data_IF_436470275594
#
_entry.id   IF_436470275594
#
_cell.length_a   1.000
_cell.length_b   1.000
_cell.length_c   1.000
_cell.angle_alpha   90.00
_cell.angle_beta   90.00
_cell.angle_gamma   90.00
#
_symmetry.space_group_name_H-M   'P 1'
#
loop_
_entity.id
_entity.type
_entity.pdbx_description
1 polymer ?
#
# COMPACT_ATOMS: atom_id res chain seq x y z
N UNK A 1 19.31 20.10 -41.59
CA UNK A 1 21.12 20.24 -42.51
C UNK A 1 20.78 19.01 -43.17
N UNK A 2 19.88 19.33 -44.02
CA UNK A 2 20.37 18.01 -45.57
C UNK A 2 21.38 18.31 -46.58
N UNK A 3 21.85 17.12 -46.77
CA UNK A 3 22.88 16.49 -47.68
C UNK A 3 22.02 17.04 -48.89
N UNK A 4 22.38 17.90 -49.74
CA UNK A 4 22.09 18.16 -50.83
C UNK A 4 23.04 17.33 -51.87
N UNK A 5 21.96 16.40 -52.59
CA UNK A 5 22.21 15.13 -53.47
C UNK A 5 22.61 15.55 -54.72
N UNK A 6 22.19 16.75 -55.00
CA UNK A 6 22.62 17.18 -56.48
C UNK A 6 24.00 17.70 -56.64
N UNK A 7 24.42 18.42 -55.95
CA UNK A 7 25.94 18.90 -55.37
C UNK A 7 26.97 17.83 -55.08
N UNK A 8 26.19 16.18 -54.81
CA UNK A 8 27.13 15.63 -54.71
C UNK A 8 27.40 15.06 -56.27
N UNK A 9 26.41 14.85 -56.97
CA UNK A 9 26.75 14.25 -58.29
C UNK A 9 27.51 15.48 -59.30
N UNK A 10 27.36 16.25 -59.15
CA UNK A 10 28.01 17.30 -60.44
C UNK A 10 29.63 17.54 -59.66
N UNK A 11 29.98 17.17 -58.79
CA UNK A 11 31.79 16.96 -58.42
C UNK A 11 32.03 15.30 -59.05
N UNK A 12 30.98 14.27 -59.23
CA UNK A 12 31.71 13.47 -60.02
C UNK A 12 31.87 13.36 -61.48
N UNK A 13 30.91 13.98 -62.06
CA UNK A 13 30.56 14.37 -63.43
C UNK A 13 31.80 15.78 -63.86
N UNK A 14 32.34 16.12 -63.38
CA UNK A 14 32.96 17.77 -63.23
C UNK A 14 34.40 17.70 -63.55
N UNK A 15 34.74 16.10 -63.81
CA UNK A 15 36.27 15.27 -63.77
C UNK A 15 36.77 15.31 -65.43
N UNK A 16 35.62 14.81 -66.08
CA UNK A 16 35.96 14.32 -67.51
C UNK A 16 35.21 15.10 -68.72
N UNK A 17 35.65 16.59 -68.23
CA UNK A 17 35.76 16.79 -69.93
C UNK A 17 36.87 18.70 -69.73
N UNK A 18 37.54 18.43 -70.57
CA UNK A 18 37.53 18.73 -71.98
C UNK A 18 39.23 19.15 -72.18
N UNK A 19 39.15 17.95 -73.17
CA UNK A 19 39.71 18.35 -74.60
C UNK A 19 39.66 17.47 -76.00
N UNK A 20 38.55 17.23 -76.95
CA UNK A 20 38.56 17.10 -78.55
C UNK A 20 39.20 17.51 -78.69
N UNK A 21 40.23 17.58 -79.55
CA UNK A 21 40.86 18.26 -80.72
C UNK A 21 41.11 16.45 -81.54
N UNK A 22 40.66 16.71 -82.69
CA UNK A 22 39.93 16.09 -83.92
C UNK A 22 41.55 15.17 -84.08
N UNK A 23 41.29 13.97 -84.11
CA UNK A 23 42.60 12.91 -85.11
C UNK A 23 41.28 11.41 -85.46
N UNK A 24 41.32 11.80 -86.94
CA UNK A 24 40.91 10.55 -87.35
C UNK A 24 41.56 8.84 -86.64
N UNK A 25 41.13 8.21 -85.98
CA UNK A 25 40.91 6.72 -86.19
C UNK A 25 41.00 6.08 -87.02
N UNK A 26 42.00 5.97 -88.65
CA UNK A 26 41.91 5.18 -89.12
C UNK A 26 42.03 3.99 -88.71
N UNK A 27 41.41 2.74 -88.94
CA UNK A 27 41.92 1.74 -88.83
C UNK A 27 43.02 1.44 -89.24
N UNK A 28 43.66 1.50 -89.04
CA UNK A 28 45.35 1.30 -88.86
C UNK A 28 45.52 -0.47 -88.15
N UNK A 29 45.17 -1.49 -89.33
CA UNK A 29 45.53 -2.78 -89.31
C UNK A 29 46.97 -2.22 -88.73
N UNK A 30 47.36 -2.47 -87.40
CA UNK A 30 49.24 -1.92 -87.28
C UNK A 30 49.71 -3.64 -87.00
N UNK A 31 49.37 -4.22 -87.99
CA UNK A 31 50.47 -5.93 -87.49
C UNK A 31 52.23 -4.56 -88.02
N UNK A 32 52.50 -4.57 -87.28
CA UNK A 32 54.14 -4.70 -87.07
C UNK A 32 54.60 -4.09 -85.51
N UNK A 33 55.02 -5.52 -85.11
CA UNK A 33 56.15 -5.30 -84.16
C UNK A 33 56.50 -3.65 -83.02
N UNK A 34 56.13 -4.21 -82.15
CA UNK A 34 57.19 -3.15 -81.51
C UNK A 34 58.39 -4.63 -81.10
N UNK A 35 59.38 -4.11 -82.47
CA UNK A 35 60.75 -5.06 -82.46
C UNK A 35 60.93 -5.10 -81.20
N UNK A 36 61.02 -6.07 -80.04
CA UNK A 36 61.92 -6.50 -78.91
C UNK A 36 62.81 -6.53 -79.76
N UNK A 37 63.58 -5.12 -79.22
CA UNK A 37 65.09 -5.08 -79.96
C UNK A 37 66.15 -5.96 -80.21
N UNK A 38 66.23 -6.85 -81.03
CA UNK A 38 66.96 -7.99 -80.90
C UNK A 38 68.18 -7.13 -81.41
N UNK A 39 68.66 -5.77 -81.70
CA UNK A 39 69.83 -5.10 -81.09
C UNK A 39 70.40 -5.99 -79.79
N UNK A 40 69.79 -6.09 -78.55
CA UNK A 40 70.43 -6.15 -77.06
C UNK A 40 71.11 -7.81 -77.36
N UNK A 41 70.49 -8.76 -78.19
CA UNK A 41 70.81 -9.79 -78.26
C UNK A 41 72.10 -9.82 -79.18
N UNK A 42 71.70 -9.16 -80.19
CA UNK A 42 72.88 -9.36 -81.31
C UNK A 42 74.18 -8.20 -80.92
N UNK A 43 74.27 -7.27 -79.78
CA UNK A 43 74.98 -6.48 -79.39
C UNK A 43 75.35 -7.18 -78.26
N UNK A 44 74.87 -7.96 -77.47
CA UNK A 44 75.56 -8.68 -76.40
C UNK A 44 76.39 -10.04 -76.79
N UNK A 45 75.70 -10.71 -77.99
CA UNK A 45 76.31 -11.94 -78.81
C UNK A 45 77.59 -10.91 -79.43
N UNK A 46 77.41 -10.39 -80.41
CA UNK A 46 78.67 -9.47 -80.70
C UNK A 46 79.71 -8.93 -79.49
N UNK A 47 79.44 -8.52 -78.04
CA UNK A 47 80.77 -8.56 -77.48
C UNK A 47 81.19 -9.80 -77.01
N UNK A 48 80.20 -10.73 -76.18
CA UNK A 48 80.99 -11.95 -75.99
C UNK A 48 82.07 -12.51 -76.94
N UNK A 49 81.64 -12.57 -78.43
CA UNK A 49 82.49 -12.92 -79.67
C UNK A 49 83.70 -11.96 -79.56
N UNK A 50 83.99 -10.83 -78.74
CA UNK A 50 84.51 -10.10 -79.01
C UNK A 50 85.78 -10.31 -77.76
N UNK A 51 84.76 -10.68 -76.30
CA UNK A 51 85.45 -10.69 -75.41
C UNK A 51 86.20 -12.10 -74.92
N UNK A 52 85.70 -13.56 -75.91
CA UNK A 52 86.10 -14.62 -76.32
C UNK A 52 87.45 -14.94 -76.40
N UNK A 53 88.01 -13.41 -77.43
CA UNK A 53 89.95 -12.83 -77.18
C UNK A 53 90.42 -12.93 -76.42
N UNK A 54 89.59 -12.17 -75.34
CA UNK A 54 90.51 -11.14 -74.01
C UNK A 54 90.20 -11.97 -72.94
N UNK A 55 89.61 -13.33 -72.58
CA UNK A 55 89.43 -13.46 -71.11
C UNK A 55 89.41 -15.05 -71.10
N UNK A 56 89.96 -15.46 -69.83
CA UNK A 56 90.41 -16.80 -69.89
C UNK A 56 89.09 -17.67 -70.27
N UNK A 57 89.44 -19.29 -70.42
CA UNK A 57 88.33 -19.72 -71.22
C UNK A 57 87.08 -19.97 -69.81
N UNK A 58 87.75 -20.45 -68.74
CA UNK A 58 86.76 -20.59 -67.82
C UNK A 58 86.22 -19.46 -67.19
N UNK A 59 86.40 -18.36 -67.45
CA UNK A 59 85.93 -17.04 -66.81
C UNK A 59 84.58 -16.80 -67.98
N UNK A 60 85.04 -17.18 -69.06
CA UNK A 60 83.83 -16.75 -70.60
C UNK A 60 82.93 -17.99 -70.47
N UNK A 61 83.26 -19.10 -70.43
CA UNK A 61 82.37 -20.09 -70.13
C UNK A 61 81.46 -19.73 -68.89
N UNK A 62 82.06 -19.56 -67.77
CA UNK A 62 81.02 -19.05 -66.67
C UNK A 62 79.82 -18.05 -66.71
N UNK A 63 80.47 -16.47 -67.76
CA UNK A 63 79.78 -15.81 -67.94
C UNK A 63 78.84 -16.02 -69.12
N UNK A 64 78.98 -17.34 -70.05
CA UNK A 64 77.98 -17.83 -70.64
C UNK A 64 76.79 -18.04 -70.06
N UNK A 65 77.15 -18.97 -69.37
CA UNK A 65 76.38 -20.16 -68.10
C UNK A 65 75.70 -19.13 -67.48
N UNK A 66 76.12 -18.16 -66.95
CA UNK A 66 74.79 -17.30 -66.09
C UNK A 66 74.53 -16.61 -66.90
N UNK A 67 74.77 -15.73 -68.07
CA UNK A 67 73.57 -15.42 -69.11
C UNK A 67 72.63 -16.81 -69.68
N UNK A 68 73.11 -17.58 -69.55
CA UNK A 68 71.67 -18.68 -70.17
C UNK A 68 70.81 -19.23 -69.02
N UNK A 69 71.11 -18.99 -67.65
CA UNK A 69 70.74 -18.63 -66.54
C UNK A 69 69.92 -17.55 -66.43
N UNK A 70 70.31 -16.08 -66.51
CA UNK A 70 69.24 -15.00 -66.63
C UNK A 70 68.62 -15.39 -67.71
N UNK A 71 68.63 -15.56 -68.85
CA UNK A 71 68.20 -15.49 -70.03
C UNK A 71 66.87 -16.45 -70.05
N UNK A 72 66.89 -17.95 -69.13
CA UNK A 72 66.03 -18.88 -68.57
C UNK A 72 64.68 -18.28 -68.05
N UNK A 73 65.33 -17.50 -66.66
CA UNK A 73 64.91 -16.93 -65.78
C UNK A 73 64.13 -15.59 -66.60
N UNK A 74 64.78 -14.62 -67.30
CA UNK A 74 63.47 -14.27 -67.90
C UNK A 74 62.55 -14.30 -68.98
N UNK A 75 62.76 -15.53 -69.91
CA UNK A 75 61.78 -16.28 -70.32
C UNK A 75 60.82 -16.29 -69.91
N UNK A 76 61.18 -17.43 -68.56
CA UNK A 76 59.70 -17.87 -67.33
C UNK A 76 59.19 -16.95 -66.55
N UNK A 77 59.83 -15.62 -66.62
CA UNK A 77 58.86 -14.43 -65.68
C UNK A 77 58.14 -14.20 -66.03
N UNK A 78 57.43 -13.97 -67.29
CA UNK A 78 55.70 -13.06 -68.06
C UNK A 78 55.06 -14.61 -67.74
N UNK A 79 55.43 -15.84 -67.75
CA UNK A 79 54.69 -17.32 -67.60
C UNK A 79 54.08 -17.15 -66.11
N UNK A 80 55.36 -17.08 -65.23
CA UNK A 80 54.90 -17.27 -63.58
C UNK A 80 54.24 -15.69 -63.39
N UNK A 81 54.45 -14.66 -63.06
CA UNK A 81 53.48 -13.70 -63.29
C UNK A 81 52.08 -13.68 -63.95
N UNK A 82 52.21 -14.81 -64.95
CA UNK A 82 50.56 -15.00 -65.53
C UNK A 82 49.78 -15.43 -64.69
N UNK A 83 50.43 -16.94 -63.90
CA UNK A 83 49.83 -18.08 -63.41
C UNK A 83 49.73 -17.24 -62.15
N UNK A 84 50.45 -16.18 -61.47
CA UNK A 84 50.10 -16.09 -60.06
C UNK A 84 48.51 -14.77 -60.37
N UNK A 85 48.80 -14.14 -61.61
CA UNK A 85 47.44 -13.13 -61.58
C UNK A 85 46.34 -14.24 -62.00
N UNK A 86 46.66 -15.47 -63.07
CA UNK A 86 45.36 -16.14 -63.16
C UNK A 86 44.74 -16.73 -61.88
N UNK A 87 45.74 -17.22 -60.93
CA UNK A 87 45.37 -17.86 -59.92
C UNK A 87 44.92 -16.76 -58.21
N UNK A 88 45.19 -15.93 -58.48
CA UNK A 88 44.81 -14.18 -57.45
C UNK A 88 43.48 -13.91 -58.31
N UNK A 89 43.38 -13.84 -59.70
CA UNK A 89 41.93 -13.88 -60.11
C UNK A 89 41.20 -14.72 -59.58
N UNK A 90 41.24 -16.13 -59.86
CA UNK A 90 40.29 -17.24 -59.69
C UNK A 90 39.64 -17.45 -58.39
N UNK A 91 40.54 -16.78 -57.74
CA UNK A 91 40.49 -17.11 -56.22
C UNK A 91 39.51 -15.82 -55.37
N UNK A 92 39.74 -14.75 -55.84
CA UNK A 92 39.31 -13.04 -55.46
C UNK A 92 37.86 -13.08 -56.23
N UNK A 93 37.45 -14.08 -57.64
CA UNK A 93 36.55 -14.65 -58.27
C UNK A 93 35.44 -15.07 -57.65
N UNK A 94 36.03 -16.49 -56.69
CA UNK A 94 35.12 -17.23 -56.22
C UNK A 94 34.93 -16.59 -54.57
N UNK A 95 35.75 -15.76 -53.83
CA UNK A 95 35.36 -14.97 -52.87
C UNK A 95 34.48 -13.85 -53.16
N UNK A 96 34.59 -13.28 -53.84
CA UNK A 96 33.99 -12.29 -54.52
C UNK A 96 32.18 -13.18 -55.04
N UNK A 97 32.04 -13.90 -55.89
CA UNK A 97 30.92 -14.70 -55.98
C UNK A 97 30.29 -15.25 -54.38
N UNK A 98 31.19 -15.74 -53.99
CA UNK A 98 30.78 -16.40 -52.49
C UNK A 98 29.90 -15.46 -51.63
N UNK A 99 30.42 -14.11 -51.67
CA UNK A 99 30.26 -12.92 -50.19
C UNK A 99 29.11 -12.74 -51.01
N UNK A 100 28.96 -12.43 -52.30
CA UNK A 100 27.98 -11.42 -53.03
C UNK A 100 26.61 -12.88 -52.94
N UNK A 101 26.59 -13.88 -52.98
CA UNK A 101 25.94 -15.35 -52.88
C UNK A 101 25.26 -15.20 -51.63
N UNK A 102 26.59 -15.38 -50.54
CA UNK A 102 25.94 -15.35 -49.13
C UNK A 102 25.13 -14.30 -48.52
N UNK A 103 25.55 -13.14 -49.13
CA UNK A 103 24.58 -11.67 -48.63
C UNK A 103 23.23 -11.40 -49.42
N UNK A 104 22.85 -11.87 -50.74
CA UNK A 104 22.03 -12.33 -51.69
C UNK A 104 20.81 -13.03 -50.57
N UNK A 105 21.70 -14.14 -50.12
CA UNK A 105 20.90 -15.52 -49.62
C UNK A 105 20.49 -14.88 -48.33
N UNK A 106 21.19 -14.24 -47.81
CA UNK A 106 20.84 -13.31 -46.35
C UNK A 106 19.29 -12.05 -46.58
N UNK A 107 19.54 -11.64 -47.50
CA UNK A 107 18.63 -10.24 -47.82
C UNK A 107 17.30 -11.13 -48.33
N UNK A 108 17.17 -12.51 -49.37
CA UNK A 108 16.11 -12.70 -49.48
C UNK A 108 15.87 -13.54 -47.91
N UNK A 109 16.39 -14.38 -47.13
CA UNK A 109 16.13 -14.66 -46.04
C UNK A 109 15.24 -14.20 -44.78
N UNK A 110 16.00 -12.15 -44.86
CA UNK A 110 15.62 -11.52 -44.29
C UNK A 110 13.70 -10.92 -44.76
N UNK A 111 13.92 -11.19 -46.02
CA UNK A 111 12.80 -10.69 -46.39
C UNK A 111 11.64 -11.36 -46.04
N UNK A 112 11.62 -12.72 -46.57
CA UNK A 112 10.67 -13.84 -46.35
C UNK A 112 10.52 -13.79 -45.12
N UNK A 113 11.41 -13.75 -44.19
CA UNK A 113 10.99 -13.69 -42.37
C UNK A 113 9.88 -12.41 -41.92
N UNK A 114 10.63 -11.29 -42.39
CA UNK A 114 9.76 -10.42 -42.26
C UNK A 114 8.58 -9.92 -43.07
N UNK A 115 8.52 -10.14 -44.01
CA UNK A 115 7.44 -10.67 -45.16
C UNK A 115 6.37 -11.01 -44.67
N UNK A 116 6.91 -12.86 -43.94
CA UNK A 116 6.07 -13.64 -43.53
C UNK A 116 5.23 -13.52 -42.40
N UNK A 117 6.09 -12.48 -41.60
CA UNK A 117 5.66 -11.81 -40.16
C UNK A 117 4.26 -10.99 -40.30
N UNK A 118 4.68 -9.72 -41.22
CA UNK A 118 3.89 -8.87 -41.96
C UNK A 118 2.70 -9.36 -42.07
N UNK A 119 2.43 -10.15 -43.01
CA UNK A 119 1.41 -10.99 -43.93
C UNK A 119 0.39 -11.81 -42.56
N UNK A 120 1.03 -12.52 -42.08
CA UNK A 120 0.29 -13.35 -41.13
C UNK A 120 -0.61 -12.72 -40.16
N UNK A 121 0.17 -11.38 -39.26
CA UNK A 121 -0.22 -10.84 -38.44
C UNK A 121 -0.96 -9.73 -38.65
N UNK A 122 -1.10 -8.95 -40.06
CA UNK A 122 -2.18 -8.01 -40.24
C UNK A 122 -3.59 -9.24 -40.71
N UNK A 123 -3.48 -10.34 -40.94
CA UNK A 123 -4.64 -11.19 -40.70
C UNK A 123 -5.03 -10.89 -39.57
N UNK A 124 -4.46 -11.92 -39.00
CA UNK A 124 -4.73 -11.73 -37.56
C UNK A 124 -5.28 -10.24 -36.91
N UNK A 125 -4.78 -8.74 -37.10
CA UNK A 125 -5.32 -7.78 -36.44
C UNK A 125 -6.56 -7.05 -37.27
N UNK A 126 -7.09 -7.76 -38.36
CA UNK A 126 -8.33 -8.52 -39.63
C UNK A 126 -9.29 -8.72 -38.58
N UNK A 127 -8.71 -9.72 -37.78
CA UNK A 127 -9.31 -11.20 -37.18
C UNK A 127 -9.86 -10.24 -35.70
N UNK A 128 -8.96 -9.37 -34.81
CA UNK A 128 -9.17 -8.64 -33.58
C UNK A 128 -9.74 -7.49 -34.38
N UNK A 129 -10.07 -6.66 -34.97
CA UNK A 129 -11.12 -5.92 -35.14
C UNK A 129 -12.30 -6.39 -35.48
N UNK A 130 -12.25 -7.52 -36.38
CA UNK A 130 -13.88 -8.41 -36.29
C UNK A 130 -14.86 -8.46 -35.04
N UNK A 131 -13.17 -9.12 -34.10
CA UNK A 131 -13.74 -9.65 -33.26
C UNK A 131 -14.02 -8.76 -31.59
N UNK A 132 -14.08 -6.97 -32.23
CA UNK A 132 -13.66 -5.93 -31.24
C UNK A 132 -13.13 -6.33 -30.66
N UNK A 133 -11.71 -6.51 -30.81
CA UNK A 133 -10.66 -6.72 -29.56
C UNK A 133 -9.54 -5.47 -30.03
N UNK A 134 -10.22 -3.58 -30.21
CA UNK A 134 -9.44 -3.19 -30.60
C UNK A 134 -8.28 -2.45 -29.84
N UNK A 135 -8.17 -2.83 -28.49
CA UNK A 135 -6.45 -2.54 -27.86
C UNK A 135 -5.80 -3.68 -27.86
N UNK A 136 -5.85 -4.72 -28.26
CA UNK A 136 -5.07 -5.79 -28.92
C UNK A 136 -4.58 -5.26 -30.34
N UNK A 137 -5.43 -5.59 -31.13
CA UNK A 137 -5.60 -4.96 -32.83
C UNK A 137 -4.26 -3.85 -32.86
N UNK A 138 -4.54 -2.60 -32.19
CA UNK A 138 -3.66 -1.79 -32.27
C UNK A 138 -1.89 -2.19 -31.32
N UNK A 139 -2.17 -3.44 -30.54
CA UNK A 139 -0.63 -2.93 -29.99
C UNK A 139 0.05 -4.22 -30.88
N UNK A 140 -0.87 -5.01 -32.05
CA UNK A 140 -0.14 -5.95 -32.72
C UNK A 140 0.06 -5.00 -33.72
N UNK A 141 -0.21 -4.35 -34.83
CA UNK A 141 -0.27 -3.52 -35.41
C UNK A 141 1.30 -2.75 -34.83
N UNK A 142 1.61 -1.65 -34.02
CA UNK A 142 2.52 -1.28 -33.52
C UNK A 142 3.67 -2.43 -33.70
N UNK A 143 3.97 -3.58 -33.36
CA UNK A 143 4.46 -4.41 -33.40
C UNK A 143 4.80 -4.92 -35.05
N UNK A 144 4.19 -5.13 -36.06
CA UNK A 144 3.69 -5.61 -37.12
C UNK A 144 4.72 -4.13 -37.97
N UNK A 145 4.36 -2.53 -37.53
CA UNK A 145 4.67 -1.57 -37.92
C UNK A 145 5.92 -1.27 -37.84
N UNK A 146 6.81 -1.30 -36.29
CA UNK A 146 8.25 -2.15 -36.24
C UNK A 146 8.74 -2.84 -37.20
N UNK A 147 8.60 -3.88 -37.30
CA UNK A 147 9.16 -5.09 -37.96
C UNK A 147 8.83 -4.77 -39.61
N UNK A 148 8.42 -3.68 -40.01
CA UNK A 148 8.03 -3.42 -41.28
C UNK A 148 9.54 -2.19 -41.56
N UNK A 149 9.59 -1.84 -40.54
CA UNK A 149 10.88 -0.66 -40.88
C UNK A 149 12.10 -1.49 -41.16
N UNK A 150 12.07 -2.75 -40.55
CA UNK A 150 13.37 -3.49 -40.75
C UNK A 150 13.53 -4.39 -41.92
N UNK A 151 12.25 -4.34 -42.74
CA UNK A 151 11.68 -4.66 -43.97
C UNK A 151 13.29 -4.40 -44.81
N UNK A 152 13.89 -5.24 -45.78
CA UNK A 152 15.36 -4.80 -46.51
C UNK A 152 14.44 -3.93 -47.75
N UNK A 153 15.62 -2.92 -47.74
CA UNK A 153 15.28 -1.59 -48.81
C UNK A 153 15.38 -2.34 -50.11
N UNK A 154 16.27 -3.22 -50.36
CA UNK A 154 16.51 -3.31 -51.80
C UNK A 154 15.49 -4.20 -52.06
N UNK A 155 14.34 -4.48 -51.73
CA UNK A 155 13.27 -4.71 -51.87
C UNK A 155 12.07 -3.72 -52.03
N UNK A 156 11.82 -3.15 -52.81
CA UNK A 156 11.38 -1.58 -52.74
C UNK A 156 9.96 -1.73 -53.16
N UNK A 157 10.05 -3.04 -54.35
CA UNK A 157 8.52 -3.10 -55.12
C UNK A 157 7.45 -3.76 -53.92
N UNK A 158 8.16 -4.76 -53.19
CA UNK A 158 7.56 -5.68 -52.19
C UNK A 158 7.63 -4.98 -50.71
N UNK A 159 8.06 -4.38 -50.64
CA UNK A 159 8.24 -3.05 -49.29
C UNK A 159 7.05 -1.75 -49.61
N UNK A 160 7.15 -1.41 -50.52
CA UNK A 160 5.76 -0.69 -51.13
C UNK A 160 4.39 -1.04 -51.02
N UNK A 161 4.05 -2.49 -51.63
CA UNK A 161 3.14 -3.33 -51.20
C UNK A 161 2.90 -3.55 -50.02
N UNK A 162 3.92 -3.99 -49.16
CA UNK A 162 3.29 -4.12 -47.54
C UNK A 162 2.84 -2.78 -46.79
N UNK A 163 3.44 -1.86 -47.48
CA UNK A 163 3.02 -0.60 -46.87
C UNK A 163 1.68 0.21 -47.28
N UNK A 164 1.46 -0.18 -48.42
CA UNK A 164 0.12 0.05 -49.07
C UNK A 164 -0.91 -0.90 -47.81
N UNK A 165 -0.71 -2.66 -47.89
CA UNK A 165 -1.99 -3.37 -46.92
C UNK A 165 -1.79 -2.54 -45.56
N UNK A 166 -0.46 -2.49 -44.82
CA UNK A 166 -0.33 -1.60 -43.87
C UNK A 166 -0.98 -0.31 -43.10
N UNK A 167 -0.99 0.47 -44.16
CA UNK A 167 -1.89 1.49 -44.29
C UNK A 167 -3.15 1.54 -44.52
N UNK A 168 -4.19 0.23 -45.15
CA UNK A 168 -5.26 0.01 -45.17
C UNK A 168 -5.78 -0.40 -43.98
N UNK A 169 -5.31 -1.40 -43.14
CA UNK A 169 -5.34 -1.72 -41.56
C UNK A 169 -5.20 -0.60 -41.18
N UNK A 170 -4.26 0.27 -40.93
CA UNK A 170 -4.53 1.60 -39.96
C UNK A 170 -5.79 2.53 -40.24
N UNK A 171 -6.11 2.57 -41.44
CA UNK A 171 -7.43 2.99 -41.36
C UNK A 171 -8.32 2.45 -41.07
N UNK A 172 -8.60 1.47 -41.32
CA UNK A 172 -9.65 0.15 -40.61
C UNK A 172 -9.78 -0.47 -38.98
N UNK A 173 -8.56 0.14 -38.51
CA UNK A 173 -8.21 0.12 -36.96
C UNK A 173 -8.84 1.34 -36.64
N UNK A 174 -8.53 2.56 -37.95
CA UNK A 174 -8.72 3.84 -36.61
C UNK A 174 -10.29 4.22 -36.95
N UNK A 175 -10.66 3.73 -37.87
CA UNK A 175 -12.43 3.24 -37.97
C UNK A 175 -12.97 2.62 -37.19
N UNK A 176 -12.83 1.53 -36.83
CA UNK A 176 -13.11 0.85 -35.91
C UNK A 176 -12.78 1.50 -34.50
N UNK A 177 -11.80 2.00 -33.80
CA UNK A 177 -11.71 2.40 -33.21
C UNK A 177 -12.47 3.69 -32.46
N UNK A 178 -12.76 4.28 -33.52
CA UNK A 178 -13.72 5.63 -33.33
C UNK A 178 -15.18 4.98 -32.77
N UNK A 179 -15.82 3.87 -33.66
CA UNK A 179 -16.84 3.32 -33.24
C UNK A 179 -16.81 2.65 -31.93
N UNK A 180 -15.42 1.78 -31.58
CA UNK A 180 -15.62 1.14 -29.99
C UNK A 180 -15.85 2.25 -29.15
N UNK A 181 -14.65 3.77 -29.42
CA UNK A 181 -14.65 5.07 -28.26
C UNK A 181 -16.31 5.45 -28.15
N UNK A 182 -16.87 5.33 -29.40
CA UNK A 182 -18.39 6.64 -29.35
C UNK A 182 -18.95 5.39 -28.23
N UNK A 183 -18.86 4.24 -28.53
CA UNK A 183 -19.59 3.14 -27.50
C UNK A 183 -19.33 2.90 -26.55
N UNK A 184 -17.83 3.10 -25.82
CA UNK A 184 -17.44 3.13 -24.54
C UNK A 184 -18.15 4.33 -23.66
N UNK A 185 -17.64 5.53 -24.53
CA UNK A 185 -17.74 7.18 -23.83
C UNK A 185 -19.81 6.90 -23.86
N UNK A 186 -20.13 6.60 -24.69
CA UNK A 186 -22.18 6.18 -24.45
C UNK A 186 -22.30 5.26 -23.05
N UNK A 187 -21.60 4.56 -23.21
CA UNK A 187 -21.84 3.75 -22.03
C UNK A 187 -21.90 4.21 -20.79
N UNK A 188 -20.39 4.68 -20.47
CA UNK A 188 -20.31 5.73 -19.75
C UNK A 188 -20.97 6.86 -19.12
N UNK A 189 -21.51 7.72 -20.14
CA UNK A 189 -22.26 8.44 -20.40
C UNK A 189 -23.79 8.05 -19.69
N UNK A 190 -24.18 6.52 -20.24
CA UNK A 190 -25.28 6.24 -19.49
C UNK A 190 -25.28 5.85 -18.19
N UNK A 191 -23.92 5.03 -17.75
CA UNK A 191 -23.64 4.42 -16.38
C UNK A 191 -23.93 5.90 -15.43
N UNK A 192 -22.96 6.66 -15.86
CA UNK A 192 -23.50 7.95 -14.80
C UNK A 192 -24.35 8.50 -14.57
N UNK A 193 -25.76 8.97 -15.87
CA UNK A 193 -27.04 9.25 -15.86
C UNK A 193 -27.54 8.07 -15.14
N UNK A 194 -27.46 6.76 -15.68
CA UNK A 194 -28.56 6.21 -14.14
C UNK A 194 -28.37 6.23 -12.73
N UNK A 195 -26.94 6.26 -12.65
CA UNK A 195 -26.37 6.74 -11.18
C UNK A 195 -26.91 7.67 -10.57
N UNK A 196 -26.70 8.55 -11.16
CA UNK A 196 -27.07 9.97 -10.69
C UNK A 196 -28.72 10.12 -10.19
N UNK A 197 -29.73 9.85 -11.43
CA UNK A 197 -30.58 9.55 -11.41
C UNK A 197 -31.40 8.46 -10.63
N UNK A 198 -30.46 7.53 -9.66
CA UNK A 198 -30.68 6.75 -8.71
C UNK A 198 -30.66 7.21 -7.90
N UNK A 199 -29.41 8.06 -7.16
CA UNK A 199 -29.02 8.80 -6.23
C UNK A 199 -29.94 10.01 -5.35
N UNK A 200 -30.65 10.93 -6.89
CA UNK A 200 -31.43 11.70 -6.43
C UNK A 200 -32.59 11.20 -6.35
N UNK A 201 -33.33 9.58 -6.57
CA UNK A 201 -34.12 9.10 -6.04
C UNK A 201 -34.15 8.89 -4.28
N UNK A 202 -33.15 8.65 -4.15
CA UNK A 202 -32.64 8.18 -2.58
C UNK A 202 -31.96 9.09 -1.57
N UNK A 203 -31.93 10.90 -2.22
CA UNK A 203 -32.58 11.60 -1.30
C UNK A 203 -33.14 12.02 -0.42
N UNK A 204 -33.63 10.93 0.26
CA UNK A 204 -34.56 10.78 1.15
C UNK A 204 -34.09 10.94 2.61
N UNK A 205 -34.71 11.29 3.64
CA UNK A 205 -34.22 10.76 4.80
C UNK A 205 -33.93 9.06 5.25
N UNK A 206 -33.30 8.56 5.97
CA UNK A 206 -33.17 7.45 6.23
C UNK A 206 -32.26 6.29 5.45
N UNK A 207 -31.94 7.14 4.34
CA UNK A 207 -31.09 6.09 3.36
C UNK A 207 -29.41 6.59 3.04
N UNK A 208 -28.85 7.11 4.62
CA UNK A 208 -27.67 7.46 4.43
C UNK A 208 -26.73 6.09 3.92
N UNK A 209 -26.51 5.07 3.75
CA UNK A 209 -25.48 3.91 3.68
C UNK A 209 -26.13 4.10 2.12
N UNK A 210 -27.13 4.03 1.77
CA UNK A 210 -27.67 3.64 0.16
C UNK A 210 -27.10 4.99 -0.38
N UNK A 211 -26.97 6.12 -0.06
CA UNK A 211 -26.77 7.39 -0.42
C UNK A 211 -24.79 7.90 -1.07
N UNK A 212 -24.22 7.44 0.32
CA UNK A 212 -23.10 6.86 -0.03
C UNK A 212 -22.05 5.88 -0.94
N UNK A 213 -22.92 4.77 -0.88
CA UNK A 213 -22.93 3.49 -1.92
C UNK A 213 -23.16 4.15 -3.50
N UNK A 214 -24.23 4.99 -4.13
CA UNK A 214 -24.15 6.01 -5.14
C UNK A 214 -23.13 6.73 -5.15
N UNK A 215 -22.67 7.36 -4.37
CA UNK A 215 -21.31 8.63 -4.05
C UNK A 215 -20.02 7.67 -4.63
N UNK A 216 -20.02 6.51 -4.40
CA UNK A 216 -19.04 5.19 -4.29
C UNK A 216 -18.57 4.97 -5.60
N UNK A 217 -19.77 4.76 -6.34
CA UNK A 217 -19.78 4.19 -7.76
C UNK A 217 -19.97 5.05 -8.71
N UNK A 218 -20.11 6.44 -8.53
CA UNK A 218 -20.24 7.30 -9.57
C UNK A 218 -18.55 7.76 -9.61
N UNK A 219 -17.96 7.64 -8.68
CA UNK A 219 -16.80 7.90 -8.21
C UNK A 219 -16.01 6.98 -9.24
N UNK A 220 -16.14 5.65 -8.75
CA UNK A 220 -15.38 4.61 -9.11
C UNK A 220 -15.37 4.53 -10.80
N UNK A 221 -16.94 4.95 -11.59
CA UNK A 221 -17.34 5.33 -12.69
C UNK A 221 -16.30 6.33 -13.36
N UNK A 222 -16.11 7.90 -12.80
CA UNK A 222 -15.19 8.51 -13.29
C UNK A 222 -13.62 8.02 -13.00
N UNK A 223 -13.43 7.18 -12.17
CA UNK A 223 -11.78 7.04 -11.82
C UNK A 223 -11.19 5.99 -12.93
N UNK A 224 -12.50 5.09 -12.92
CA UNK A 224 -12.08 3.81 -14.54
C UNK A 224 -12.49 4.39 -15.75
N UNK A 225 -12.77 5.64 -15.83
CA UNK A 225 -12.74 6.35 -17.02
C UNK A 225 -11.04 6.82 -17.82
N UNK A 226 -11.02 6.04 -19.05
CA UNK A 226 -10.17 6.63 -19.83
C UNK A 226 -10.10 8.41 -19.73
N UNK A 227 -8.48 8.89 -19.23
CA UNK A 227 -8.13 10.15 -19.02
C UNK A 227 -8.26 10.84 -20.81
N UNK A 228 -8.44 9.97 -21.79
CA UNK A 228 -8.59 10.61 -22.56
C UNK A 228 -10.13 10.97 -23.11
N UNK A 229 -11.49 10.69 -22.51
CA UNK A 229 -12.27 10.97 -22.48
C UNK A 229 -12.70 12.49 -21.37
N UNK A 230 -11.74 12.62 -21.02
CA UNK A 230 -12.12 14.14 -20.09
C UNK A 230 -12.82 15.25 -20.27
N UNK A 231 -12.68 15.86 -21.97
CA UNK A 231 -13.20 16.73 -22.40
C UNK A 231 -14.53 16.09 -22.57
N UNK A 232 -15.37 15.28 -23.01
CA UNK A 232 -16.02 14.80 -23.64
C UNK A 232 -17.19 14.31 -22.50
N UNK A 233 -16.64 14.44 -21.51
CA UNK A 233 -16.83 14.12 -20.23
C UNK A 233 -17.13 15.65 -19.10
N UNK A 234 -17.20 16.67 -19.73
CA UNK A 234 -17.11 17.75 -19.10
C UNK A 234 -17.77 17.93 -18.69
N UNK A 235 -19.19 17.80 -19.30
CA UNK A 235 -20.91 18.11 -18.40
C UNK A 235 -21.42 17.11 -17.40
N UNK A 236 -21.18 15.96 -17.96
CA UNK A 236 -21.05 14.56 -16.49
C UNK A 236 -20.59 15.14 -15.90
N UNK A 237 -19.31 15.42 -15.60
CA UNK A 237 -18.17 15.18 -14.50
C UNK A 237 -18.93 16.76 -14.01
N UNK A 238 -19.69 18.38 -14.19
CA UNK A 238 -20.44 19.12 -13.67
C UNK A 238 -21.28 18.66 -12.85
N UNK A 239 -21.93 17.69 -13.81
CA UNK A 239 -23.38 17.66 -12.69
C UNK A 239 -23.34 16.41 -11.82
N UNK A 240 -21.80 15.20 -12.08
CA UNK A 240 -21.36 14.67 -10.88
C UNK A 240 -21.35 15.57 -9.81
N UNK A 241 -20.52 16.26 -9.87
CA UNK A 241 -19.89 17.31 -8.92
C UNK A 241 -21.11 17.98 -8.37
N UNK A 242 -22.09 18.50 -8.60
CA UNK A 242 -23.51 19.50 -8.33
C UNK A 242 -23.97 18.46 -7.89
N UNK A 243 -24.01 16.93 -7.85
CA UNK A 243 -25.23 15.89 -7.41
C UNK A 243 -24.47 15.19 -6.22
N UNK A 244 -23.03 15.52 -6.00
CA UNK A 244 -22.26 15.16 -4.79
C UNK A 244 -22.09 15.97 -3.92
N UNK A 245 -21.92 17.56 -4.33
CA UNK A 245 -22.38 18.42 -2.74
C UNK A 245 -23.16 18.27 -2.50
N UNK A 246 -24.55 18.36 -3.00
CA UNK A 246 -25.90 18.23 -2.89
C UNK A 246 -26.46 17.39 -1.77
N UNK A 247 -25.66 15.76 -2.26
CA UNK A 247 -25.91 14.77 -1.35
C UNK A 247 -24.70 15.03 -0.03
N UNK A 248 -23.56 15.60 0.19
CA UNK A 248 -23.10 15.58 1.11
C UNK A 248 -23.66 17.07 2.04
N UNK A 249 -24.36 18.10 1.28
CA UNK A 249 -25.06 18.54 2.21
C UNK A 249 -26.25 18.14 3.12
N UNK A 250 -26.95 17.45 1.74
CA UNK A 250 -27.87 16.18 2.64
C UNK A 250 -27.72 15.64 4.23
N UNK A 251 -26.38 14.59 3.57
CA UNK A 251 -25.48 13.46 4.60
C UNK A 251 -25.11 14.33 5.74
N UNK A 252 -24.86 16.13 5.66
CA UNK A 252 -24.64 16.29 6.72
C UNK A 252 -26.05 16.60 7.70
N UNK A 253 -26.59 17.47 7.18
CA UNK A 253 -28.38 17.46 7.30
C UNK A 253 -28.61 16.15 7.81
N UNK A 254 -28.75 15.29 7.77
CA UNK A 254 -29.29 14.01 8.11
C UNK A 254 -28.36 13.69 9.72
N UNK A 255 -27.09 13.75 9.31
CA UNK A 255 -25.97 13.42 10.54
C UNK A 255 -26.66 14.35 11.82
N UNK A 256 -26.71 15.51 11.26
CA UNK A 256 -27.15 16.68 12.23
C UNK A 256 -28.38 16.18 13.33
N UNK A 257 -29.54 16.15 12.27
CA UNK A 257 -31.16 15.21 12.98
C UNK A 257 -30.63 14.23 13.60
N UNK A 258 -30.28 13.40 13.58
CA UNK A 258 -30.11 12.32 13.81
C UNK A 258 -28.91 12.31 15.53
N UNK A 259 -27.62 13.18 15.14
CA UNK A 259 -26.92 13.64 16.27
C UNK A 259 -27.64 14.34 17.66
N UNK A 260 -28.81 15.07 17.11
CA UNK A 260 -29.38 15.93 18.14
C UNK A 260 -30.49 15.37 18.82
N UNK A 261 -31.30 14.15 17.80
CA UNK A 261 -31.97 13.22 18.65
C UNK A 261 -31.59 12.34 19.27
N UNK A 262 -30.21 12.09 19.77
CA UNK A 262 -29.11 10.94 20.20
C UNK A 262 -28.85 12.08 21.41
N UNK A 263 -28.33 13.16 21.11
CA UNK A 263 -28.23 14.10 22.36
C UNK A 263 -29.41 14.53 23.38
N UNK A 264 -30.48 14.31 22.69
CA UNK A 264 -32.01 14.68 23.61
C UNK A 264 -32.23 13.54 24.51
N UNK A 265 -31.77 12.37 23.53
CA UNK A 265 -31.95 11.10 24.55
C UNK A 265 -30.67 11.09 25.49
N UNK A 266 -29.79 11.32 24.79
CA UNK A 266 -28.59 10.99 26.13
C UNK A 266 -28.93 12.35 27.64
N UNK A 267 -29.20 13.42 27.36
CA UNK A 267 -29.67 14.53 28.58
C UNK A 267 -30.72 13.87 29.17
N UNK A 268 -31.87 13.31 28.73
CA UNK A 268 -32.78 12.46 29.50
C UNK A 268 -32.29 11.27 30.43
N UNK A 269 -31.42 10.54 29.64
CA UNK A 269 -30.82 9.56 30.73
C UNK A 269 -29.64 10.02 32.04
N UNK A 270 -29.11 10.79 31.06
CA UNK A 270 -28.21 11.44 31.95
C UNK A 270 -29.11 12.05 33.16
N UNK A 271 -29.75 12.87 32.97
CA UNK A 271 -30.97 13.32 34.34
C UNK A 271 -31.92 12.38 35.11
N UNK A 272 -31.91 11.25 34.80
CA UNK A 272 -32.07 9.93 35.37
C UNK A 272 -31.03 9.48 36.13
N UNK A 273 -29.81 9.28 35.51
CA UNK A 273 -28.27 8.95 36.19
C UNK A 273 -28.40 9.59 37.59
N UNK A 274 -27.87 11.17 36.99
CA UNK A 274 -28.52 11.56 38.57
C UNK A 274 -29.10 11.53 39.27
N UNK A 275 -30.59 11.65 39.17
CA UNK A 275 -31.36 11.29 39.85
C UNK A 275 -31.37 10.01 41.07
N UNK A 276 -30.60 8.70 40.07
CA UNK A 276 -30.20 7.62 41.00
C UNK A 276 -29.35 7.45 41.91
N UNK A 277 -28.15 8.85 41.11
CA UNK A 277 -27.60 8.85 42.61
C UNK A 277 -27.45 9.81 43.34
N UNK A 278 -28.17 10.71 43.48
CA UNK A 278 -28.82 11.22 44.82
C UNK A 278 -30.09 10.55 45.82
N UNK A 279 -30.56 9.44 45.33
CA UNK A 279 -31.35 8.34 45.70
C UNK A 279 -30.19 7.27 46.81
N UNK A 280 -28.92 7.46 46.16
CA UNK A 280 -28.01 6.28 46.53
C UNK A 280 -28.30 5.13 45.77
N UNK A 281 -29.23 4.77 44.91
CA UNK A 281 -29.41 3.57 44.08
C UNK A 281 -28.20 3.43 43.57
N UNK A 282 -27.42 2.72 43.50
CA UNK A 282 -26.13 2.40 42.67
C UNK A 282 -26.54 1.42 41.79
N UNK A 283 -27.86 0.62 42.31
CA UNK A 283 -27.82 -1.00 40.35
C UNK A 283 -28.50 0.23 40.16
N UNK A 284 -29.31 0.87 39.81
CA UNK A 284 -29.90 1.60 39.08
C UNK A 284 -28.89 3.07 38.42
N UNK A 285 -28.25 2.91 39.00
CA UNK A 285 -27.23 4.08 38.30
C UNK A 285 -26.25 3.44 37.56
N UNK A 286 -25.44 2.26 37.48
CA UNK A 286 -24.97 1.37 36.66
C UNK A 286 -25.97 1.17 35.60
N UNK A 287 -26.78 0.52 35.60
CA UNK A 287 -27.61 -0.33 34.24
C UNK A 287 -27.75 1.52 33.29
N UNK A 288 -28.19 2.68 34.35
CA UNK A 288 -28.07 3.56 33.63
C UNK A 288 -26.75 4.59 32.63
N UNK A 289 -25.87 4.07 33.12
CA UNK A 289 -24.29 4.61 32.84
C UNK A 289 -24.13 3.50 31.81
N UNK A 290 -24.47 2.22 31.86
CA UNK A 290 -24.06 1.58 30.84
C UNK A 290 -25.08 1.46 29.31
N UNK A 291 -26.39 2.48 29.60
CA UNK A 291 -27.06 2.84 28.43
C UNK A 291 -26.74 3.79 28.07
N UNK A 292 -26.23 4.55 28.75
CA UNK A 292 -25.45 6.16 28.21
C UNK A 292 -24.02 5.90 27.78
N UNK A 293 -23.37 4.97 27.63
CA UNK A 293 -21.84 4.42 27.12
C UNK A 293 -22.23 3.96 25.59
N UNK A 294 -23.64 2.97 25.55
CA UNK A 294 -24.40 2.13 24.64
C UNK A 294 -24.78 3.66 23.16
N UNK A 295 -25.88 4.31 24.11
CA UNK A 295 -25.88 5.92 23.04
C UNK A 295 -24.82 6.32 22.81
N UNK A 296 -23.58 6.74 23.45
CA UNK A 296 -22.36 7.21 23.09
C UNK A 296 -22.07 6.87 21.75
N UNK A 297 -21.73 5.33 22.08
CA UNK A 297 -21.17 4.46 20.92
C UNK A 297 -21.77 4.81 19.40
N UNK A 298 -23.33 4.72 19.73
CA UNK A 298 -24.28 5.13 18.50
C UNK A 298 -24.31 6.06 17.82
N UNK A 299 -24.04 7.46 19.19
CA UNK A 299 -23.78 9.02 18.23
C UNK A 299 -22.97 9.26 16.85
N UNK A 300 -23.26 9.51 15.81
CA UNK A 300 -22.68 9.60 14.53
C UNK A 300 -21.34 10.75 14.64
N UNK A 301 -19.97 9.82 14.18
CA UNK A 301 -18.69 10.52 14.03
C UNK A 301 -18.91 12.19 13.12
N UNK A 302 -19.57 12.28 12.92
CA UNK A 302 -19.76 13.62 12.10
C UNK A 302 -19.10 14.87 12.76
N UNK A 303 -19.63 14.84 14.86
CA UNK A 303 -19.24 15.76 14.98
C UNK A 303 -18.95 15.77 16.21
N UNK A 304 -17.43 15.36 16.04
CA UNK A 304 -16.41 15.02 16.68
C UNK A 304 -16.03 15.90 17.95
N UNK A 305 -16.01 17.26 17.96
CA UNK A 305 -15.96 18.02 19.35
C UNK A 305 -17.08 17.53 20.30
N UNK A 306 -18.54 18.02 19.56
CA UNK A 306 -19.25 17.88 20.20
C UNK A 306 -19.40 16.83 21.05
N UNK A 307 -19.14 15.16 20.14
CA UNK A 307 -19.22 13.88 20.80
C UNK A 307 -17.70 13.94 21.89
N UNK A 308 -16.58 14.63 22.05
CA UNK A 308 -15.89 14.27 22.86
C UNK A 308 -16.47 15.63 24.48
N UNK A 309 -17.14 16.50 24.40
CA UNK A 309 -17.42 16.83 25.00
C UNK A 309 -18.43 16.28 25.94
N UNK A 310 -19.51 14.96 24.98
CA UNK A 310 -20.59 13.97 25.86
C UNK A 310 -19.40 13.18 26.33
N UNK A 311 -18.17 12.57 26.00
CA UNK A 311 -17.74 11.72 26.60
C UNK A 311 -16.96 12.13 27.68
N UNK A 312 -16.08 13.47 28.04
CA UNK A 312 -15.75 13.89 29.20
C UNK A 312 -17.33 14.20 30.01
N UNK A 313 -18.26 14.10 30.09
CA UNK A 313 -20.10 14.03 30.55
C UNK A 313 -19.53 12.66 31.17
N UNK A 314 -19.62 11.66 30.30
CA UNK A 314 -19.33 10.75 31.05
C UNK A 314 -18.10 9.95 31.61
N UNK A 315 -17.00 10.49 31.84
CA UNK A 315 -16.33 10.48 32.39
C UNK A 315 -16.39 11.18 33.49
N UNK A 316 -16.96 11.86 34.18
CA UNK A 316 -17.03 12.57 35.07
C UNK A 316 -18.25 11.93 35.85
N UNK A 317 -19.28 11.52 35.43
CA UNK A 317 -20.02 10.61 35.96
C UNK A 317 -19.69 8.96 36.57
N UNK A 318 -18.29 8.40 35.59
CA UNK A 318 -18.11 7.12 35.38
C UNK A 318 -17.21 7.59 37.43
N UNK A 319 -16.45 8.96 37.37
CA UNK A 319 -15.91 8.89 38.67
C UNK A 319 -16.97 9.51 40.14
N UNK A 320 -17.94 10.24 39.49
CA UNK A 320 -19.09 10.27 40.88
C UNK A 320 -19.77 9.15 40.78
N UNK A 321 -19.90 7.63 39.96
CA UNK A 321 -20.55 6.77 40.21
C UNK A 321 -19.35 5.97 40.99
N UNK A 322 -17.90 5.93 40.67
CA UNK A 322 -16.99 5.33 41.25
C UNK A 322 -17.23 5.68 43.06
N UNK A 323 -16.76 6.91 43.32
CA UNK A 323 -17.10 7.10 44.23
C UNK A 323 -18.54 7.03 45.20
N UNK A 324 -19.51 7.24 44.74
CA UNK A 324 -20.55 6.24 45.68
C UNK A 324 -20.01 5.02 45.65
N UNK A 325 -20.24 3.54 44.65
CA UNK A 325 -20.02 2.54 44.94
C UNK A 325 -18.66 2.28 46.10
N UNK A 326 -17.69 3.03 45.87
CA UNK A 326 -16.77 3.41 46.86
C UNK A 326 -17.56 3.02 48.63
N UNK A 327 -18.23 4.52 48.44
CA UNK A 327 -18.80 5.01 49.69
C UNK A 327 -19.62 4.11 50.29
N UNK A 328 -20.95 3.51 49.57
CA UNK A 328 -21.60 2.45 49.47
C UNK A 328 -21.31 1.08 50.22
N UNK A 329 -19.77 0.81 49.82
CA UNK A 329 -19.07 -0.44 50.24
C UNK A 329 -18.76 -0.15 51.49
N UNK A 330 -17.75 1.05 51.78
CA UNK A 330 -17.40 1.67 53.09
C UNK A 330 -18.68 1.35 53.81
N UNK A 331 -19.92 1.79 53.65
CA UNK A 331 -20.83 2.26 54.47
C UNK A 331 -21.66 0.55 54.91
N UNK A 332 -21.59 -0.18 53.80
CA UNK A 332 -22.05 -1.62 53.96
C UNK A 332 -20.70 -2.30 55.26
N UNK A 333 -19.78 -2.24 55.11
CA UNK A 333 -18.48 -3.13 55.66
C UNK A 333 -18.57 -2.55 56.89
N UNK A 334 -18.53 -0.75 57.54
CA UNK A 334 -18.85 -0.64 58.38
C UNK A 334 -20.17 -0.92 59.56
N UNK A 335 -20.96 -1.09 58.90
CA UNK A 335 -22.00 -1.58 59.71
C UNK A 335 -21.90 -3.01 59.54
N UNK A 336 -21.45 -3.95 58.73
CA UNK A 336 -21.17 -5.27 59.24
C UNK A 336 -19.76 -5.50 60.24
N UNK A 337 -19.18 -4.38 60.18
CA UNK A 337 -18.21 -4.55 61.50
C UNK A 337 -18.57 -4.34 62.18
N UNK A 338 -19.41 -3.50 62.60
CA UNK A 338 -20.25 -3.11 63.42
C UNK A 338 -20.90 -4.25 64.51
N UNK A 339 -21.60 -4.67 63.57
CA UNK A 339 -22.43 -5.69 63.78
C UNK A 339 -21.84 -6.63 64.38
N UNK A 340 -20.85 -7.42 63.75
CA UNK A 340 -19.85 -8.01 63.73
C UNK A 340 -18.91 -8.42 65.17
N UNK A 341 -18.86 -7.08 65.81
CA UNK A 341 -18.20 -6.54 66.91
C UNK A 341 -19.28 -6.08 68.29
N UNK A 342 -20.53 -6.14 67.74
CA UNK A 342 -21.64 -6.44 68.92
C UNK A 342 -21.68 -8.04 69.07
N UNK A 343 -21.92 -8.52 68.32
CA UNK A 343 -22.09 -10.27 68.27
C UNK A 343 -20.90 -10.60 68.82
N UNK A 344 -19.97 -10.14 68.58
CA UNK A 344 -18.74 -10.93 69.77
C UNK A 344 -18.84 -10.79 71.19
N UNK A 345 -18.99 -9.40 71.29
CA UNK A 345 -19.36 -8.62 73.06
C UNK A 345 -20.30 -9.64 73.14
N UNK A 346 -21.49 -9.77 72.90
CA UNK A 346 -22.19 -10.31 73.10
C UNK A 346 -21.88 -11.80 73.52
N UNK A 347 -21.55 -12.72 72.50
CA UNK A 347 -20.91 -13.59 72.80
C UNK A 347 -19.93 -13.88 74.34
N UNK A 348 -19.05 -13.21 74.36
CA UNK A 348 -18.05 -13.11 75.51
C UNK A 348 -18.76 -12.44 76.90
N UNK A 349 -19.68 -11.83 77.07
CA UNK A 349 -20.43 -11.56 78.42
C UNK A 349 -20.97 -12.69 78.54
N UNK A 350 -21.63 -12.80 77.51
CA UNK A 350 -22.88 -14.42 78.09
C UNK A 350 -22.39 -15.79 78.28
N UNK A 351 -20.96 -15.92 77.51
CA UNK A 351 -19.90 -17.07 78.35
C UNK A 351 -19.25 -16.56 79.78
N UNK A 352 -19.48 -15.49 79.62
CA UNK A 352 -18.95 -14.80 81.29
C UNK A 352 -19.99 -15.21 82.22
N UNK A 353 -21.03 -14.92 81.97
CA UNK A 353 -22.43 -14.92 82.85
C UNK A 353 -22.65 -16.03 83.05
N UNK A 354 -22.28 -16.97 82.31
CA UNK A 354 -22.99 -18.23 82.49
C UNK A 354 -21.47 -18.99 83.22
N UNK A 355 -20.59 -18.64 83.41
CA UNK A 355 -19.45 -19.17 84.56
C UNK A 355 -19.13 -18.27 85.49
N UNK A 356 -20.10 -17.21 86.09
CA UNK A 356 -19.58 -16.38 86.76
C UNK A 356 -21.42 -15.72 87.22
N UNK A 357 -21.75 -16.66 88.49
CA UNK A 357 -23.27 -16.76 89.43
C UNK A 357 -23.35 -15.37 89.37
N UNK A 358 -22.09 -14.65 89.34
CA UNK A 358 -22.58 -13.13 90.29
C UNK A 358 -22.18 -11.79 88.88
N UNK A 359 -22.86 -12.03 87.74
CA UNK A 359 -22.62 -10.77 86.64
C UNK A 359 -23.27 -9.49 87.10
N UNK A 360 -23.67 -8.38 85.78
CA UNK A 360 -24.38 -7.43 85.90
C UNK A 360 -25.41 -7.60 85.08
N UNK A 361 -26.64 -6.88 85.51
CA UNK A 361 -27.70 -7.06 85.15
C UNK A 361 -28.22 -5.61 83.83
N UNK A 362 -27.48 -4.54 84.46
CA UNK A 362 -27.32 -3.58 83.07
C UNK A 362 -26.58 -3.86 82.56
N UNK A 363 -24.95 -4.06 82.31
CA UNK A 363 -24.27 -4.77 81.38
C UNK A 363 -25.10 -5.80 80.17
N UNK A 364 -25.89 -6.56 80.89
CA UNK A 364 -26.67 -7.82 79.86
C UNK A 364 -27.46 -7.17 79.35
N UNK A 365 -28.21 -5.84 79.96
CA UNK A 365 -29.41 -5.37 79.09
C UNK A 365 -28.88 -4.59 78.12
N UNK A 366 -27.69 -3.81 78.20
CA UNK A 366 -26.58 -2.72 77.44
C UNK A 366 -26.68 -3.84 75.96
N UNK A 367 -26.25 -4.83 76.37
CA UNK A 367 -26.04 -5.53 74.87
C UNK A 367 -27.14 -5.89 74.44
N UNK A 368 -28.09 -6.22 75.29
CA UNK A 368 -29.16 -6.54 74.57
C UNK A 368 -29.82 -5.09 73.60
N UNK A 369 -30.15 -4.16 74.04
CA UNK A 369 -30.36 -3.37 73.32
C UNK A 369 -29.26 -3.05 72.17
N UNK A 370 -28.00 -3.25 72.69
CA UNK A 370 -26.86 -3.06 70.77
C UNK A 370 -27.43 -4.40 70.13
N UNK A 371 -27.54 -5.44 70.29
CA UNK A 371 -28.21 -6.63 69.64
C UNK A 371 -29.28 -6.02 68.62
N UNK A 372 -30.50 -5.51 69.32
CA UNK A 372 -31.31 -5.30 68.86
C UNK A 372 -31.37 -3.85 67.95
N UNK A 373 -30.59 -3.48 67.85
CA UNK A 373 -30.32 -2.74 66.46
C UNK A 373 -29.42 -2.99 65.56
N UNK A 374 -29.06 -4.36 65.50
CA UNK A 374 -28.42 -5.36 64.09
C UNK A 374 -29.55 -5.54 63.25
N UNK A 375 -29.96 -5.62 61.96
CA UNK A 375 -30.70 -6.40 61.00
C UNK A 375 -31.09 -7.70 61.47
N UNK A 376 -32.15 -7.91 61.56
CA UNK A 376 -32.54 -9.55 61.43
C UNK A 376 -31.79 -10.21 60.55
N UNK A 377 -32.20 -9.72 59.04
CA UNK A 377 -32.25 -10.18 57.90
C UNK A 377 -30.60 -10.99 57.20
N UNK A 378 -29.65 -10.13 58.54
CA UNK A 378 -27.99 -10.75 57.94
C UNK A 378 -27.74 -11.48 59.08
N UNK A 379 -27.77 -11.72 60.22
CA UNK A 379 -27.24 -12.69 61.03
C UNK A 379 -28.18 -13.62 61.99
N UNK A 380 -28.22 -14.69 61.54
CA UNK A 380 -28.83 -15.86 62.05
C UNK A 380 -28.84 -16.06 63.50
N UNK A 381 -27.12 -15.91 63.72
CA UNK A 381 -27.20 -15.66 65.22
C UNK A 381 -27.44 -14.81 66.15
N UNK A 382 -27.66 -14.02 65.31
CA UNK A 382 -28.52 -12.66 66.43
C UNK A 382 -29.65 -13.45 67.44
N UNK A 383 -30.64 -14.37 66.76
CA UNK A 383 -31.37 -14.59 67.47
C UNK A 383 -31.29 -15.83 68.68
N UNK A 384 -30.06 -16.59 68.37
CA UNK A 384 -29.46 -17.45 69.37
C UNK A 384 -29.19 -16.36 70.35
N UNK A 385 -28.21 -15.72 69.79
CA UNK A 385 -27.52 -14.56 71.46
C UNK A 385 -28.88 -14.14 72.02
N UNK A 386 -29.99 -13.42 71.58
CA UNK A 386 -31.05 -12.85 72.11
C UNK A 386 -31.78 -13.79 72.93
N UNK A 387 -31.42 -15.19 72.46
CA UNK A 387 -32.55 -15.99 73.13
C UNK A 387 -31.86 -16.35 74.68
N UNK A 388 -30.32 -16.80 74.17
CA UNK A 388 -29.44 -16.86 75.86
C UNK A 388 -29.30 -15.50 76.69
N UNK A 389 -29.58 -14.25 76.00
CA UNK A 389 -29.63 -13.17 76.89
C UNK A 389 -31.00 -13.16 78.09
N UNK A 390 -31.88 -13.62 77.20
CA UNK A 390 -33.53 -13.74 77.93
C UNK A 390 -33.38 -15.18 79.13
N UNK A 391 -32.78 -15.88 78.49
CA UNK A 391 -32.59 -17.21 80.04
C UNK A 391 -31.29 -16.33 80.99
N UNK A 392 -30.77 -15.59 80.84
CA UNK A 392 -29.99 -15.18 81.64
C UNK A 392 -30.81 -14.25 82.66
N UNK A 393 -31.16 -13.20 82.06
CA UNK A 393 -32.18 -12.07 82.76
C UNK A 393 -33.23 -13.02 83.72
N UNK A 394 -33.51 -13.87 83.04
CA UNK A 394 -34.59 -14.64 83.50
C UNK A 394 -34.17 -15.91 85.07
N UNK A 395 -32.87 -16.32 85.04
CA UNK A 395 -31.95 -16.79 86.11
C UNK A 395 -31.75 -15.72 87.19
N UNK A 396 -30.86 -14.10 86.56
CA UNK A 396 -31.10 -13.39 87.47
C UNK A 396 -32.37 -12.85 88.28
N UNK A 397 -33.36 -12.87 87.47
CA UNK A 397 -34.61 -12.21 87.99
C UNK A 397 -35.46 -13.34 89.44
N UNK A 398 -34.75 -14.73 88.99
CA UNK A 398 -35.23 -15.86 89.88
C UNK A 398 -34.34 -15.93 91.17
N UNK A 399 -32.52 -15.38 90.77
CA UNK A 399 -32.10 -15.71 91.99
C UNK A 399 -31.81 -14.43 93.06
N UNK A 400 -32.20 -12.79 92.36
CA UNK A 400 -32.96 -11.96 93.46
C UNK A 400 -33.54 -12.47 93.99
N UNK A 401 -34.68 -13.23 93.42
CA UNK A 401 -36.52 -13.71 94.14
C UNK A 401 -35.86 -14.51 95.88
N UNK A 402 -34.96 -15.32 95.29
CA UNK A 402 -34.32 -16.28 96.06
C UNK A 402 -33.61 -15.55 97.38
N UNK A 403 -32.69 -15.00 97.37
CA UNK A 403 -31.97 -13.87 97.99
C UNK A 403 -32.90 -12.61 99.31
N UNK A 404 -34.18 -12.34 99.21
CA UNK A 404 -35.11 -11.44 99.69
C UNK A 404 -36.01 -12.36 100.58
N UNK A 405 -35.46 -13.92 100.82
CA UNK A 405 -35.66 -14.47 101.97
C UNK A 405 -34.53 -15.09 102.93
N UNK A 406 -33.43 -14.31 102.87
CA UNK A 406 -32.45 -14.52 103.85
C UNK A 406 -31.64 -13.53 104.04
N UNK A 407 -32.40 -12.19 104.63
CA UNK A 407 -31.61 -11.29 105.13
C UNK A 407 -30.65 -11.46 106.36
N UNK A 408 -29.60 -10.80 106.29
CA UNK A 408 -27.95 -10.54 107.45
C UNK A 408 -27.27 -11.25 107.29
N UNK A 409 -25.74 -10.64 106.40
CA UNK A 409 -24.70 -10.88 106.93
C UNK A 409 -23.89 -9.40 106.28
N UNK A 410 -23.80 -8.78 106.62
CA UNK A 410 -22.70 -6.85 106.57
C UNK A 410 -21.34 -7.53 106.43
N UNK A 411 -20.80 -7.21 105.74
CA UNK A 411 -19.47 -7.03 104.71
C UNK A 411 -19.43 -5.57 103.76
N UNK A 412 -18.88 -4.53 104.49
CA UNK A 412 -18.12 -3.71 103.85
C UNK A 412 -17.49 -3.60 103.04
N UNK A 413 -17.36 -3.52 101.51
CA UNK A 413 -16.13 -3.82 101.14
C UNK A 413 -15.61 -2.63 99.69
N UNK A 414 -14.73 -1.88 100.15
CA UNK A 414 -14.26 -0.49 99.53
C UNK A 414 -14.02 -0.88 97.64
N UNK A 415 -14.67 0.73 97.21
CA UNK A 415 -14.89 0.44 95.80
C UNK A 415 -12.89 1.10 95.22
N UNK A 416 -12.75 0.63 93.97
CA UNK A 416 -11.57 1.39 93.38
C UNK A 416 -12.55 2.45 92.12
N UNK A 417 -12.70 3.79 92.39
CA UNK A 417 -12.43 4.75 91.38
C UNK A 417 -12.58 4.29 89.81
N UNK A 418 -13.71 5.45 89.48
CA UNK A 418 -13.33 5.95 87.99
C UNK A 418 -11.94 5.88 87.23
N UNK A 419 -12.66 5.13 86.16
CA UNK A 419 -12.02 6.09 84.95
C UNK A 419 -12.50 6.83 84.09
N UNK A 420 -11.88 7.78 83.32
CA UNK A 420 -12.81 8.94 82.55
C UNK A 420 -13.55 9.29 81.33
N UNK A 421 -14.48 9.10 80.99
CA UNK A 421 -14.65 9.74 80.04
C UNK A 421 -13.04 9.89 78.49
N UNK A 422 -13.09 9.92 77.96
CA UNK A 422 -11.89 10.09 76.92
C UNK A 422 -12.79 10.20 75.76
N UNK A 423 -13.36 11.20 74.81
CA UNK A 423 -12.77 11.51 73.46
C UNK A 423 -13.46 11.30 72.44
N UNK A 424 -14.45 11.12 72.10
CA UNK A 424 -15.63 11.32 70.65
C UNK A 424 -14.55 12.48 70.05
N UNK A 425 -13.17 12.49 69.48
CA UNK A 425 -12.69 13.45 68.48
C UNK A 425 -10.87 12.92 68.62
N UNK A 426 -10.58 12.35 67.63
CA UNK A 426 -9.50 12.43 66.93
C UNK A 426 -9.16 10.96 66.20
N UNK A 427 -9.94 10.90 64.80
CA UNK A 427 -9.33 10.36 63.37
C UNK A 427 -9.53 10.91 62.59
N UNK A 428 -9.29 12.27 62.18
CA UNK A 428 -9.14 12.83 60.94
C UNK A 428 -7.96 13.80 60.28
N UNK A 429 -6.91 13.21 61.44
CA UNK A 429 -5.67 13.83 61.06
C UNK A 429 -4.40 13.03 60.69
N UNK A 430 -4.64 11.51 60.52
CA UNK A 430 -2.98 11.03 59.97
C UNK A 430 -3.33 10.44 58.63
N UNK A 431 -3.88 11.46 57.83
CA UNK A 431 -3.80 10.87 56.21
C UNK A 431 -3.31 12.38 55.70
N UNK A 432 -2.93 13.37 56.36
CA UNK A 432 -2.20 14.11 55.69
C UNK A 432 -0.55 14.06 56.81
N UNK A 433 0.42 13.26 56.72
CA UNK A 433 1.48 13.45 56.40
C UNK A 433 2.23 12.08 56.32
N UNK A 434 1.88 11.82 54.86
CA UNK A 434 3.37 10.87 54.23
C UNK A 434 3.01 11.13 52.71
N UNK A 435 2.90 12.61 52.37
CA UNK A 435 3.65 13.76 51.26
C UNK A 435 4.93 14.21 51.41
N UNK A 436 6.25 13.93 50.64
CA UNK A 436 7.52 13.90 51.13
C UNK A 436 8.47 12.75 51.58
N UNK A 437 9.11 12.76 50.41
CA UNK A 437 10.56 11.52 50.70
C UNK A 437 10.23 10.37 50.66
N UNK A 438 10.92 10.23 50.08
CA UNK A 438 11.66 8.30 49.12
C UNK A 438 10.62 7.58 48.50
N UNK A 439 10.75 7.50 47.15
CA UNK A 439 12.23 7.36 46.70
C UNK A 439 11.81 7.09 44.83
N UNK A 440 12.36 8.01 44.05
CA UNK A 440 12.71 7.23 42.97
C UNK A 440 13.42 6.47 41.79
N UNK A 441 12.07 5.53 41.41
CA UNK A 441 12.56 4.18 40.43
C UNK A 441 11.79 4.74 39.07
N UNK A 442 12.91 5.29 38.14
CA UNK A 442 12.88 5.67 36.86
C UNK A 442 12.57 4.02 36.30
N UNK A 443 11.20 3.50 35.79
CA UNK A 443 11.39 2.95 34.62
C UNK A 443 11.49 3.75 33.33
N UNK A 444 12.24 4.14 32.63
CA UNK A 444 12.30 4.38 31.39
C UNK A 444 12.09 3.59 30.61
N UNK A 445 10.76 3.85 30.12
CA UNK A 445 10.08 3.35 28.94
C UNK A 445 10.02 4.22 27.83
N UNK A 446 11.20 4.49 26.76
CA UNK A 446 11.53 4.41 25.50
C UNK A 446 10.07 4.34 24.18
N UNK A 447 9.28 4.67 24.37
CA UNK A 447 7.97 4.59 22.89
C UNK A 447 8.70 5.24 21.97
N UNK A 448 9.47 4.27 21.41
CA UNK A 448 9.85 4.85 19.39
C UNK A 448 8.55 5.64 19.30
N UNK A 449 8.57 6.76 18.32
CA UNK A 449 7.62 6.94 17.55
C UNK A 449 7.57 6.28 15.96
N UNK A 450 6.58 5.77 15.49
CA UNK A 450 6.51 4.98 14.30
C UNK A 450 6.81 6.36 13.05
N UNK A 451 7.89 5.28 12.26
CA UNK A 451 8.43 5.67 11.11
C UNK A 451 7.33 6.89 9.92
N UNK A 452 8.01 8.13 9.86
CA UNK A 452 7.65 9.07 8.55
C UNK A 452 7.69 8.69 7.64
N UNK A 453 6.93 7.98 6.80
CA UNK A 453 7.31 8.01 5.11
C UNK A 453 7.36 9.04 4.78
N UNK A 454 8.43 9.59 4.18
CA UNK A 454 8.98 10.48 3.35
C UNK A 454 8.29 10.56 2.00
N UNK A 455 7.25 11.09 1.86
CA UNK A 455 6.32 10.88 0.35
C UNK A 455 7.06 12.06 -0.26
N UNK A 456 8.33 12.19 -1.27
CA UNK A 456 8.87 12.62 -2.36
C UNK A 456 7.81 12.81 -3.69
N UNK A 457 6.98 13.96 -3.78
CA UNK A 457 6.87 14.24 -5.00
C UNK A 457 7.36 14.18 -6.38
N UNK A 458 7.20 13.99 -6.98
CA UNK A 458 7.37 13.84 -8.56
C UNK A 458 7.86 15.39 -9.43
#
# INVERSE_FOLDING_TARGET
MGIDIDAFLEDFDSSNDVKKEDSKIKETNDTNSKKIDLTFNKYMNDKFNKLEENVSQEDFNFLVKAYSEIKKFDKNLPSKLLELNKTSSVVLNSLGKKYTTTFLEGIKSNKNKYGNFIIQNLKQIETLISNNQIPKAINLYNKVTSNYQLFPKEFIIDKIELGKKLRTIEIRINEAFIVFWEKELKQIKSNLSNEISSLKQNLVPGKIETIESHLHKINTILDNSPSIFYNELIKERIQVSKIIILSEEFLKTQYLIEFKEKETQFNKLFERFHTYQIKKDVNSALITYDELLNLFERMPDAFIEKKIGIYDRINKSFESLNNLILTNSISQFMTTYSSSKILSQAREYIMHAKINTNFDKSNLLSIKNQLDEIPKELYLEKEELETEINELLNIRKTNENKNEKTHNLNIKVKTPTKISNIESNNISKDITKKKEEEETTNLNITVKPPDEKVITKP
#
